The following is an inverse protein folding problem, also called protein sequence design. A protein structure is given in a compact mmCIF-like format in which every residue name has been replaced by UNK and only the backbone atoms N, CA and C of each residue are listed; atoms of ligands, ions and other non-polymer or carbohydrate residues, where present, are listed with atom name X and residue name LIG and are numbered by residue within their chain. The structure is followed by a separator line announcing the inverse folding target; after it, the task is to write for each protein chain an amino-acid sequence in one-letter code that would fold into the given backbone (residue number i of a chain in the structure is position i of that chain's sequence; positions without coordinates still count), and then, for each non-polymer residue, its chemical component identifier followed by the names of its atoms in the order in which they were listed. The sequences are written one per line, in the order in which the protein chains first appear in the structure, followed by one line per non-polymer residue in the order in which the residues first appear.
data_IF_529472483500
#
_entry.id   IF_529472483500
#
_cell.length_a   1.000
_cell.length_b   1.000
_cell.length_c   1.000
_cell.angle_alpha   90.00
_cell.angle_beta   90.00
_cell.angle_gamma   90.00
#
_symmetry.space_group_name_H-M   'P 1'
#
loop_
_entity.id
_entity.type
_entity.pdbx_description
1 polymer ?
#
# COMPACT_ATOMS: atom_id res chain seq x y z
N UNK A 1 17.41 -10.18 21.63
CA UNK A 1 16.01 -9.68 20.78
C UNK A 1 16.46 -9.18 19.71
N UNK A 2 16.83 -10.30 18.59
CA UNK A 2 17.72 -10.39 17.68
C UNK A 2 17.32 -10.84 16.55
N UNK A 3 16.55 -12.20 16.50
CA UNK A 3 16.30 -13.20 15.39
C UNK A 3 15.35 -11.94 14.18
N UNK A 4 14.15 -11.68 14.78
CA UNK A 4 13.32 -11.10 14.14
C UNK A 4 13.55 -9.81 13.20
N UNK A 5 14.36 -8.75 13.59
CA UNK A 5 15.07 -7.50 12.90
C UNK A 5 15.41 -7.87 11.36
N UNK A 6 15.82 -9.21 10.54
CA UNK A 6 16.08 -9.67 9.84
C UNK A 6 15.37 -9.91 8.72
N UNK A 7 13.88 -10.33 8.88
CA UNK A 7 12.95 -10.17 7.89
C UNK A 7 12.20 -9.22 7.82
N UNK A 8 12.35 -8.06 8.30
CA UNK A 8 11.38 -6.93 8.13
C UNK A 8 12.22 -6.10 7.44
N UNK A 9 13.65 -5.95 7.61
CA UNK A 9 14.75 -5.20 6.74
C UNK A 9 14.74 -5.67 5.24
N UNK A 10 14.29 -4.42 4.19
CA UNK A 10 15.02 -4.98 2.58
C UNK A 10 15.81 -5.13 2.73
N UNK A 11 16.61 -5.68 1.70
CA UNK A 11 18.02 -6.39 1.15
C UNK A 11 18.85 -5.17 1.42
N UNK A 12 18.80 -4.03 0.50
CA UNK A 12 19.63 -2.72 1.16
C UNK A 12 20.13 -2.42 2.45
N UNK A 13 18.93 -2.03 3.16
CA UNK A 13 19.31 -2.53 4.86
C UNK A 13 19.71 -2.96 5.57
N UNK A 14 19.38 -4.66 4.62
CA UNK A 14 20.16 -5.40 5.67
C UNK A 14 21.62 -5.57 5.27
N UNK A 15 21.99 -5.28 4.26
CA UNK A 15 23.56 -5.05 3.74
C UNK A 15 24.22 -3.83 4.54
N UNK A 16 23.66 -2.46 4.40
CA UNK A 16 23.87 -1.46 5.49
C UNK A 16 24.24 -1.95 7.02
N UNK A 17 22.95 -3.02 7.52
CA UNK A 17 23.27 -2.81 8.56
C UNK A 17 24.86 -4.02 8.97
N UNK A 18 24.93 -5.45 8.06
CA UNK A 18 25.82 -6.08 8.24
C UNK A 18 27.30 -5.39 7.52
N UNK A 19 27.63 -4.65 6.44
CA UNK A 19 28.54 -3.63 6.88
C UNK A 19 28.87 -2.97 7.09
N UNK A 20 28.00 -1.79 7.57
CA UNK A 20 27.85 -0.82 8.41
C UNK A 20 28.76 -0.68 10.00
N UNK A 21 28.69 -2.10 10.45
CA UNK A 21 29.32 -2.28 11.36
C UNK A 21 29.46 -1.46 12.57
N UNK A 22 28.34 -0.87 13.03
CA UNK A 22 28.45 -0.43 14.39
C UNK A 22 26.47 0.19 14.99
N UNK A 23 26.53 -0.25 16.48
CA UNK A 23 25.30 0.54 17.10
C UNK A 23 24.45 1.58 16.46
N UNK A 24 25.39 2.63 15.73
CA UNK A 24 25.07 3.82 15.35
C UNK A 24 24.31 3.58 13.99
N UNK A 25 24.92 2.91 13.26
CA UNK A 25 24.17 2.95 11.94
C UNK A 25 22.94 1.88 12.32
N UNK A 26 22.50 1.25 12.93
CA UNK A 26 21.35 0.37 13.43
C UNK A 26 20.32 1.41 14.12
N UNK A 27 20.56 2.40 14.68
CA UNK A 27 20.20 3.27 15.58
C UNK A 27 19.46 4.16 14.49
N UNK A 28 20.27 4.99 13.25
CA UNK A 28 19.75 5.46 12.26
C UNK A 28 18.74 4.96 11.05
N UNK A 29 18.88 3.35 10.84
CA UNK A 29 17.74 2.40 10.00
C UNK A 29 16.46 2.46 10.60
N UNK A 30 16.70 1.87 11.97
CA UNK A 30 15.17 1.67 12.57
C UNK A 30 14.38 3.21 12.89
N UNK A 31 15.05 4.24 13.28
CA UNK A 31 14.68 5.52 12.89
C UNK A 31 13.83 5.81 11.36
N UNK A 32 13.90 5.60 10.09
CA UNK A 32 13.74 5.78 9.11
C UNK A 32 13.02 4.96 8.89
N UNK A 33 12.87 3.64 9.54
CA UNK A 33 11.64 2.76 9.11
C UNK A 33 10.39 3.06 10.09
N UNK A 34 10.81 3.38 11.19
CA UNK A 34 10.06 3.89 12.38
C UNK A 34 8.86 5.16 11.50
N UNK A 35 9.53 6.36 10.27
CA UNK A 35 9.20 7.14 10.16
C UNK A 35 8.37 6.77 8.78
N UNK A 36 8.62 5.87 7.76
CA UNK A 36 8.09 4.81 6.48
C UNK A 36 6.46 4.26 7.57
N UNK A 37 6.72 3.49 8.63
CA UNK A 37 5.64 2.85 8.91
C UNK A 37 4.73 3.81 9.34
N UNK A 38 4.87 5.09 10.12
CA UNK A 38 3.93 6.00 10.27
C UNK A 38 3.91 6.40 9.04
N UNK A 39 4.16 6.96 8.27
CA UNK A 39 3.32 7.52 6.69
C UNK A 39 2.76 6.39 6.14
N UNK A 40 3.20 5.02 5.71
CA UNK A 40 1.87 4.00 5.73
C UNK A 40 0.81 3.34 6.47
N UNK A 41 1.35 3.42 7.95
CA UNK A 41 -0.10 3.35 8.74
C UNK A 41 -1.16 4.76 8.61
N UNK A 42 -0.65 5.98 8.35
CA UNK A 42 -1.61 7.47 8.50
C UNK A 42 -2.25 7.33 7.09
N UNK A 43 -1.35 6.91 5.85
CA UNK A 43 -2.06 6.36 4.07
C UNK A 43 -3.32 5.55 4.57
N UNK A 44 -2.78 4.63 5.25
CA UNK A 44 -3.87 3.05 5.66
C UNK A 44 -5.18 4.04 6.27
N UNK A 45 -4.89 4.64 7.09
CA UNK A 45 -5.77 4.57 7.91
C UNK A 45 -6.85 6.20 6.91
N UNK A 46 -6.20 6.93 6.48
CA UNK A 46 -7.08 7.83 5.91
C UNK A 46 -7.67 7.16 5.11
N UNK A 47 -7.41 6.06 4.23
CA UNK A 47 -8.06 5.32 3.08
C UNK A 47 -8.62 4.54 3.87
N UNK A 48 -9.09 3.82 5.26
CA UNK A 48 -10.14 3.51 6.03
C UNK A 48 -11.19 4.32 5.94
N UNK A 49 -10.78 5.68 6.73
CA UNK A 49 -11.48 6.73 6.94
C UNK A 49 -12.73 6.78 6.12
N UNK A 50 -11.96 7.20 5.04
CA UNK A 50 -12.40 7.37 3.75
C UNK A 50 -13.26 6.45 3.20
N UNK A 51 -13.04 5.49 3.44
CA UNK A 51 -14.18 4.25 2.70
C UNK A 51 -14.88 3.89 3.62
N UNK A 52 -14.91 4.12 4.98
CA UNK A 52 -16.04 3.78 6.09
C UNK A 52 -16.88 4.90 5.67
N UNK A 53 -16.93 6.49 5.48
CA UNK A 53 -17.34 7.55 5.09
C UNK A 53 -18.05 7.20 3.59
N UNK A 54 -17.70 7.02 3.00
CA UNK A 54 -18.14 6.38 1.55
C UNK A 54 -19.03 5.18 1.45
N UNK A 55 -19.10 4.49 2.78
CA UNK A 55 -20.51 3.30 3.01
C UNK A 55 -21.63 3.75 3.86
N UNK A 56 -21.24 5.25 4.54
CA UNK A 56 -22.11 5.68 5.11
C UNK A 56 -22.69 6.98 4.33
N UNK A 57 -22.31 7.27 3.49
CA UNK A 57 -22.97 7.97 3.02
C UNK A 57 -23.13 8.25 1.13
N UNK A 58 -23.11 6.74 1.09
CA UNK A 58 -23.26 5.99 -0.48
C UNK A 58 -24.75 6.27 -0.54
N UNK A 59 -24.85 7.21 -1.97
CA UNK A 59 -26.31 7.62 -2.50
C UNK A 59 -26.57 6.22 -3.71
N UNK A 60 -27.35 5.20 -3.72
CA UNK A 60 -27.70 4.76 -4.49
C UNK A 60 -28.13 4.99 -6.00
N UNK A 61 -28.69 6.22 -5.69
CA UNK A 61 -29.02 6.69 -7.09
C UNK A 61 -28.17 7.53 -7.86
N UNK A 62 -26.83 7.48 -7.52
CA UNK A 62 -26.04 7.57 -8.16
C UNK A 62 -24.79 6.60 -8.97
N UNK A 63 -25.08 5.06 -8.14
CA UNK A 63 -24.29 4.20 -8.92
C UNK A 63 -25.14 4.25 -10.38
N UNK A 64 -24.34 4.32 -10.92
CA UNK A 64 -24.54 4.01 -12.81
C UNK A 64 -24.23 2.40 -12.70
N UNK A 65 -24.91 1.63 -12.99
CA UNK A 65 -25.37 0.30 -13.59
C UNK A 65 -24.14 0.09 -15.24
N UNK A 66 -23.16 -0.50 -14.85
CA UNK A 66 -22.16 -0.34 -16.61
C UNK A 66 -23.01 -1.20 -17.35
N UNK A 67 -23.94 -0.24 -18.31
CA UNK A 67 -24.35 -1.60 -19.31
C UNK A 67 -23.55 -1.26 -20.56
N UNK A 68 -22.86 -2.26 -21.17
CA UNK A 68 -22.00 -2.64 -22.36
C UNK A 68 -22.56 -2.28 -23.42
N UNK A 69 -21.89 -1.45 -23.99
CA UNK A 69 -22.50 -0.95 -25.70
C UNK A 69 -22.90 -2.04 -26.04
N UNK A 70 -24.28 -2.22 -27.02
CA UNK A 70 -24.82 -3.19 -27.83
C UNK A 70 -23.99 -3.19 -28.69
N UNK A 71 -23.32 -4.60 -29.37
CA UNK A 71 -22.57 -4.94 -30.25
C UNK A 71 -23.12 -4.12 -31.43
N UNK A 72 -22.25 -3.51 -32.52
CA UNK A 72 -23.09 -3.44 -33.64
C UNK A 72 -22.89 -4.89 -34.51
N UNK A 73 -24.17 -5.21 -34.77
CA UNK A 73 -24.08 -6.77 -35.52
C UNK A 73 -23.25 -6.22 -37.09
N UNK A 74 -21.88 -6.81 -37.06
CA UNK A 74 -21.08 -6.91 -37.85
C UNK A 74 -22.08 -8.31 -38.29
N UNK A 75 -21.88 -7.65 -40.04
CA UNK A 75 -22.89 -8.83 -40.52
C UNK A 75 -21.62 -9.62 -40.96
N UNK A 76 -22.07 -11.15 -40.97
CA UNK A 76 -20.77 -12.46 -41.58
C UNK A 76 -20.34 -12.35 -42.85
N UNK A 77 -19.04 -11.76 -43.30
CA UNK A 77 -18.75 -12.05 -44.26
C UNK A 77 -18.85 -13.36 -44.60
N UNK A 78 -19.11 -13.44 -46.10
CA UNK A 78 -19.53 -14.68 -46.78
C UNK A 78 -18.29 -15.05 -47.71
#
# INVERSE_FOLDING_TARGET
MTANSLFLACSTCRVSMVEGGGDAAGWSIFFLLVVVLLMLGGIGFFMFRIARREREHFDPALSDDYVAPAAPAVPAAR
#
